data_IF_334700856877
#
_entry.id   IF_334700856877
#
_cell.length_a   1.000
_cell.length_b   1.000
_cell.length_c   1.000
_cell.angle_alpha   90.00
_cell.angle_beta   90.00
_cell.angle_gamma   90.00
#
_symmetry.space_group_name_H-M   'P 1'
#
loop_
_entity.id
_entity.type
_entity.pdbx_description
1 polymer ?
#
# COMPACT_ATOMS: atom_id res chain seq x y z
N UNK A 1 16.32 -9.45 55.57
CA UNK A 1 16.81 -8.93 54.51
C UNK A 1 18.04 -7.71 54.53
N UNK A 2 19.07 -8.26 54.00
CA UNK A 2 20.25 -7.09 54.51
C UNK A 2 20.32 -6.37 53.40
N UNK A 3 21.22 -4.96 53.65
CA UNK A 3 21.20 -4.28 52.38
C UNK A 3 21.70 -4.22 51.18
N UNK A 4 22.62 -5.60 51.03
CA UNK A 4 22.88 -6.11 49.81
C UNK A 4 21.89 -6.71 49.39
N UNK A 5 21.06 -7.39 49.58
CA UNK A 5 19.89 -8.17 49.07
C UNK A 5 18.76 -7.06 48.58
N UNK A 6 18.69 -6.17 49.42
CA UNK A 6 17.81 -5.23 48.95
C UNK A 6 17.86 -4.59 47.77
N UNK A 7 19.37 -4.51 47.53
CA UNK A 7 19.92 -3.77 46.62
C UNK A 7 20.29 -4.82 45.20
N UNK A 8 20.52 -5.80 45.64
CA UNK A 8 20.52 -6.95 44.47
C UNK A 8 19.23 -7.18 43.43
N UNK A 9 17.90 -7.10 44.90
CA UNK A 9 16.41 -7.08 43.84
C UNK A 9 16.02 -6.09 43.11
N UNK A 10 16.43 -4.50 43.71
CA UNK A 10 16.32 -3.15 43.39
C UNK A 10 16.97 -3.59 41.74
N UNK A 11 17.96 -3.59 41.42
CA UNK A 11 19.05 -3.96 40.26
C UNK A 11 18.14 -4.86 39.18
N UNK A 12 17.71 -6.25 39.59
CA UNK A 12 17.05 -7.26 39.06
C UNK A 12 15.72 -6.34 38.64
N UNK A 13 15.09 -5.83 38.90
CA UNK A 13 13.52 -5.23 38.77
C UNK A 13 13.75 -4.15 37.68
N UNK A 14 14.64 -3.22 38.02
CA UNK A 14 14.96 -2.53 36.62
C UNK A 14 15.67 -2.87 35.44
N UNK A 15 16.58 -3.88 35.76
CA UNK A 15 16.80 -4.64 34.25
C UNK A 15 15.72 -5.45 33.98
N UNK A 16 15.13 -6.21 34.64
CA UNK A 16 13.65 -6.87 34.20
C UNK A 16 12.57 -5.80 33.12
N UNK A 17 12.24 -4.26 33.84
CA UNK A 17 11.69 -3.47 33.46
C UNK A 17 12.21 -2.72 32.14
N UNK A 18 13.35 -2.71 31.80
CA UNK A 18 14.31 -2.04 31.27
C UNK A 18 14.21 -3.42 30.06
N UNK A 19 14.43 -4.90 30.34
CA UNK A 19 14.32 -5.40 29.11
C UNK A 19 12.92 -5.58 28.85
N UNK A 20 11.96 -5.58 29.94
CA UNK A 20 10.27 -5.60 29.14
C UNK A 20 10.17 -4.68 28.58
N UNK A 21 10.98 -3.39 28.26
CA UNK A 21 10.74 -2.06 27.12
C UNK A 21 11.44 -2.21 25.91
N UNK A 22 12.41 -2.65 26.24
CA UNK A 22 13.15 -2.88 25.17
C UNK A 22 12.93 -4.47 24.33
N UNK A 23 11.96 -5.03 24.70
CA UNK A 23 11.13 -6.29 24.08
C UNK A 23 9.72 -5.59 23.57
N UNK A 24 9.54 -4.42 24.58
CA UNK A 24 8.27 -3.98 23.68
C UNK A 24 8.56 -2.90 22.62
N UNK A 25 9.82 -3.13 22.20
CA UNK A 25 10.48 -2.05 20.88
C UNK A 25 10.60 -2.29 19.57
N UNK A 26 10.19 -3.85 19.58
CA UNK A 26 10.22 -4.48 18.24
C UNK A 26 9.53 -3.68 17.07
N UNK A 27 10.01 -3.72 15.85
CA UNK A 27 9.55 -2.56 15.19
C UNK A 27 9.15 -3.65 13.81
N UNK A 28 7.87 -4.17 13.98
CA UNK A 28 6.62 -5.37 13.49
C UNK A 28 6.10 -4.36 12.71
N UNK A 29 5.59 -5.78 11.74
CA UNK A 29 5.67 -5.55 10.31
C UNK A 29 3.54 -4.71 10.05
N UNK A 30 3.79 -3.58 9.53
CA UNK A 30 1.88 -2.79 10.02
C UNK A 30 2.16 -2.03 8.68
N UNK A 31 1.14 -2.50 7.72
CA UNK A 31 1.10 -1.91 6.48
C UNK A 31 -0.39 -1.45 6.52
N UNK A 32 -1.17 -0.62 5.37
CA UNK A 32 -2.40 0.35 5.88
C UNK A 32 -3.07 0.27 4.27
N UNK A 33 -4.29 -0.11 4.06
CA UNK A 33 -4.60 -0.13 3.09
C UNK A 33 -6.37 0.72 3.19
N UNK A 34 -6.80 1.26 1.99
CA UNK A 34 -8.37 1.45 1.98
C UNK A 34 -9.02 1.51 0.72
N UNK A 35 -10.35 1.01 0.37
CA UNK A 35 -11.32 1.16 -0.98
C UNK A 35 -12.20 2.47 -0.51
N UNK A 36 -12.17 3.26 -1.83
CA UNK A 36 -13.18 4.21 -1.39
C UNK A 36 -13.87 4.65 -2.64
N UNK A 37 -15.26 5.03 -2.48
CA UNK A 37 -16.52 5.00 -3.50
C UNK A 37 -17.27 6.00 -3.38
N UNK A 38 -16.83 7.41 -4.38
CA UNK A 38 -17.83 8.01 -4.69
C UNK A 38 -17.93 8.49 -6.19
N UNK A 39 -17.88 9.80 -6.75
CA UNK A 39 -17.62 10.28 -8.18
C UNK A 39 -16.58 9.49 -8.85
N UNK A 40 -15.92 8.89 -8.17
CA UNK A 40 -14.62 8.23 -8.50
C UNK A 40 -14.52 6.92 -7.58
N UNK A 41 -13.78 5.83 -8.14
CA UNK A 41 -13.31 4.32 -7.38
C UNK A 41 -12.16 5.28 -7.03
N UNK A 42 -11.23 4.69 -6.02
CA UNK A 42 -9.77 4.84 -5.56
C UNK A 42 -9.71 3.81 -4.45
N UNK A 43 -8.34 2.87 -4.69
CA UNK A 43 -7.98 2.32 -3.92
C UNK A 43 -6.23 2.78 -3.48
N UNK A 44 -6.50 2.22 -2.02
CA UNK A 44 -4.80 2.84 -1.60
C UNK A 44 -4.25 1.62 -0.83
N UNK A 45 -2.81 1.76 -0.67
CA UNK A 45 -1.84 0.63 0.12
C UNK A 45 -0.81 1.36 -0.04
N UNK A 46 -0.58 1.26 1.45
CA UNK A 46 0.93 1.65 2.03
C UNK A 46 1.70 0.19 2.32
N UNK A 47 2.84 0.47 1.94
CA UNK A 47 4.04 -0.46 1.82
C UNK A 47 5.05 -0.01 3.05
N UNK A 48 4.55 -0.60 4.03
CA UNK A 48 5.61 -0.58 5.48
C UNK A 48 6.48 -1.56 5.81
N UNK A 49 7.58 -1.28 5.58
CA UNK A 49 8.59 -1.92 5.60
C UNK A 49 9.77 -1.72 6.20
N UNK A 50 10.69 -3.20 6.97
CA UNK A 50 12.44 -2.78 6.91
C UNK A 50 13.23 -2.26 6.38
N UNK A 51 14.10 -0.93 6.58
CA UNK A 51 14.56 -0.32 4.87
C UNK A 51 16.17 -0.92 5.11
N UNK A 52 16.06 -0.65 3.50
CA UNK A 52 16.47 -1.35 2.42
C UNK A 52 16.11 -3.04 1.73
N UNK A 53 14.81 -3.00 2.32
CA UNK A 53 14.13 -4.27 1.82
C UNK A 53 13.79 -3.55 0.33
N UNK A 54 13.52 -4.08 -0.73
CA UNK A 54 13.06 -3.89 -2.39
C UNK A 54 11.88 -4.78 -2.46
N UNK A 55 10.89 -3.85 -3.44
CA UNK A 55 9.91 -5.46 -4.48
C UNK A 55 9.62 -4.80 -5.74
N UNK A 56 9.41 -5.67 -6.81
CA UNK A 56 8.97 -5.69 -7.86
C UNK A 56 7.65 -5.61 -8.07
N UNK A 57 7.05 -4.34 -8.71
CA UNK A 57 6.22 -4.42 -9.60
C UNK A 57 6.21 -5.12 -10.76
N UNK A 58 5.15 -5.58 -11.36
CA UNK A 58 4.88 -6.87 -12.54
C UNK A 58 4.01 -6.44 -13.11
N UNK A 59 3.54 -6.25 -14.30
CA UNK A 59 2.38 -6.54 -14.88
C UNK A 59 2.83 -7.49 -16.14
N UNK A 60 1.30 -8.39 -16.06
CA UNK A 60 1.53 -9.86 -16.89
C UNK A 60 0.18 -9.15 -17.33
N UNK A 61 0.31 -10.05 -18.94
CA UNK A 61 -1.31 -10.45 -19.68
C UNK A 61 -1.34 -12.01 -19.28
N UNK A 62 -2.63 -11.90 -18.64
CA UNK A 62 -3.72 -13.63 -18.85
C UNK A 62 -4.88 -13.67 -19.73
N UNK A 63 -4.68 -14.14 -20.66
CA UNK A 63 -5.84 -14.24 -21.91
C UNK A 63 -6.20 -12.67 -21.90
N UNK A 64 -6.92 -11.59 -22.12
CA UNK A 64 -7.67 -10.75 -22.10
C UNK A 64 -7.06 -9.45 -20.90
N UNK A 65 -6.89 -10.23 -19.88
CA UNK A 65 -6.75 -9.27 -18.61
C UNK A 65 -5.29 -8.43 -18.36
N UNK A 66 -4.97 -7.90 -18.24
CA UNK A 66 -3.56 -7.29 -17.54
C UNK A 66 -3.61 -7.18 -16.31
N UNK A 67 -2.80 -7.59 -15.63
CA UNK A 67 -2.53 -7.56 -14.18
C UNK A 67 -1.39 -6.87 -13.66
N UNK A 68 -1.76 -5.71 -12.74
CA UNK A 68 -0.42 -5.17 -12.02
C UNK A 68 -0.12 -5.99 -10.97
N UNK A 69 0.50 -6.16 -10.62
CA UNK A 69 0.58 -7.25 -9.05
C UNK A 69 2.16 -6.61 -8.90
N UNK A 70 2.44 -6.39 -7.41
CA UNK A 70 3.61 -6.14 -6.49
C UNK A 70 4.25 -7.06 -5.65
N UNK A 71 4.88 -8.03 -5.50
CA UNK A 71 5.88 -8.71 -5.06
C UNK A 71 6.93 -8.55 -3.84
N UNK A 72 7.50 -8.84 -2.87
CA UNK A 72 8.25 -8.37 -2.29
C UNK A 72 9.86 -9.68 -2.50
N UNK A 73 10.83 -8.78 -2.23
CA UNK A 73 12.09 -9.98 -2.74
C UNK A 73 11.75 -11.55 -2.55
N UNK A 74 11.09 -11.66 -1.27
CA UNK A 74 10.91 -12.74 -0.81
C UNK A 74 10.22 -13.62 -1.61
N UNK A 75 9.50 -13.08 -2.85
CA UNK A 75 7.86 -13.60 -3.84
C UNK A 75 6.90 -13.62 -3.15
N UNK A 76 6.51 -12.80 -2.15
CA UNK A 76 5.29 -12.64 -1.65
C UNK A 76 4.41 -11.46 -2.23
N UNK A 77 3.08 -11.96 -2.80
CA UNK A 77 2.85 -10.86 -3.62
C UNK A 77 1.21 -10.14 -2.37
N UNK A 78 1.69 -8.51 -2.31
CA UNK A 78 1.26 -7.72 -1.33
C UNK A 78 0.47 -6.77 -1.87
N UNK A 79 -0.24 -6.31 -2.98
CA UNK A 79 -1.02 -5.58 -3.65
C UNK A 79 -1.07 -5.48 -4.86
N UNK A 80 -1.89 -5.37 -5.97
CA UNK A 80 -2.33 -5.14 -6.82
C UNK A 80 -3.87 -4.87 -7.72
N UNK A 81 -4.00 -4.76 -8.93
CA UNK A 81 -5.17 -4.18 -9.47
C UNK A 81 -5.32 -5.23 -11.02
N UNK A 82 -6.60 -5.76 -11.88
CA UNK A 82 -6.54 -6.15 -12.84
C UNK A 82 -7.28 -5.17 -13.51
N UNK A 83 -6.98 -5.06 -14.87
CA UNK A 83 -7.71 -4.69 -16.09
C UNK A 83 -9.47 -4.30 -15.83
N UNK A 84 -10.17 -5.16 -14.90
CA UNK A 84 -11.21 -5.52 -14.69
C UNK A 84 -11.42 -3.83 -13.81
N UNK A 85 -10.52 -3.91 -13.09
CA UNK A 85 -10.69 -3.04 -12.03
C UNK A 85 -10.78 -3.68 -10.20
N UNK A 86 -10.40 -4.74 -10.34
CA UNK A 86 -10.54 -5.94 -8.94
C UNK A 86 -9.07 -5.84 -8.93
N UNK A 87 -8.94 -5.28 -7.55
CA UNK A 87 -8.22 -4.98 -6.52
C UNK A 87 -8.01 -6.01 -5.15
N UNK A 88 -6.85 -6.05 -4.89
CA UNK A 88 -6.23 -6.87 -3.81
C UNK A 88 -4.95 -6.01 -3.06
N UNK A 89 -5.23 -6.29 -1.87
CA UNK A 89 -3.96 -6.12 -0.87
C UNK A 89 -3.94 -7.11 0.33
N UNK A 90 -2.97 -7.35 0.11
CA UNK A 90 -2.58 -8.68 1.46
C UNK A 90 -1.49 -7.92 2.27
N UNK A 91 -2.46 -8.12 3.54
CA UNK A 91 -1.09 -7.16 5.32
C UNK A 91 -1.13 -8.23 5.92
N UNK A 92 0.10 -8.36 6.86
CA UNK A 92 0.12 -9.12 8.29
C UNK A 92 -1.27 -8.86 9.16
N UNK A 93 -1.68 -9.82 10.07
CA UNK A 93 -2.16 -9.44 11.07
C UNK A 93 -1.60 -9.36 12.16
N UNK A 94 -1.60 -8.88 13.31
CA UNK A 94 -0.57 -8.40 14.51
C UNK A 94 -1.68 -8.44 15.57
N UNK A 95 -1.45 -8.75 17.31
CA UNK A 95 -0.72 -10.14 17.47
C UNK A 95 -1.23 -11.37 16.23
N UNK A 96 -0.12 -11.77 15.85
CA UNK A 96 -0.59 -13.13 15.31
C UNK A 96 -1.37 -13.92 16.19
N UNK A 97 -3.12 -14.18 15.95
CA UNK A 97 -3.83 -14.96 16.70
C UNK A 97 -2.80 -16.12 17.38
N UNK A 98 -2.13 -16.53 18.22
CA UNK A 98 -1.89 -17.08 18.83
C UNK A 98 -1.55 -18.90 17.91
N UNK A 99 -0.75 -19.51 17.28
CA UNK A 99 -0.46 -20.71 16.42
C UNK A 99 -1.45 -21.81 17.04
N UNK A 100 -2.59 -21.94 17.21
CA UNK A 100 -3.98 -22.58 18.22
C UNK A 100 -5.15 -22.55 17.67
N UNK A 101 -5.48 -21.52 16.52
CA UNK A 101 -6.85 -21.65 16.13
C UNK A 101 -6.81 -22.10 14.62
N UNK A 102 -6.06 -22.69 13.98
CA UNK A 102 -6.93 -23.72 12.44
C UNK A 102 -6.65 -24.69 13.14
N UNK A 103 -8.09 -24.94 13.67
CA UNK A 103 -8.22 -26.32 13.29
C UNK A 103 -8.53 -26.43 11.74
N UNK A 104 -7.43 -27.56 11.06
CA UNK A 104 -7.63 -28.37 9.89
C UNK A 104 -8.99 -29.12 10.09
N UNK A 105 -9.85 -28.65 10.87
CA UNK A 105 -11.26 -30.00 11.62
C UNK A 105 -12.73 -29.17 11.58
N UNK A 106 -12.06 -27.50 10.44
CA UNK A 106 -13.71 -27.05 10.75
C UNK A 106 -13.73 -26.57 9.76
N UNK A 107 -15.05 -28.47 9.62
CA UNK A 107 -15.81 -28.38 9.08
C UNK A 107 -14.98 -29.70 7.48
N UNK A 108 -14.57 -30.74 7.68
CA UNK A 108 -13.83 -31.50 6.61
C UNK A 108 -14.68 -31.63 5.21
N UNK A 109 -15.96 -31.12 5.49
CA UNK A 109 -16.49 -31.21 3.63
C UNK A 109 -16.22 -30.19 3.13
N UNK A 110 -15.83 -29.06 3.78
CA UNK A 110 -15.45 -27.95 2.70
C UNK A 110 -13.59 -28.50 2.29
N UNK A 111 -13.87 -27.78 0.93
CA UNK A 111 -11.89 -27.57 0.35
C UNK A 111 -11.17 -26.26 0.90
N UNK A 112 -9.85 -26.99 1.61
CA UNK A 112 -9.12 -25.61 2.10
C UNK A 112 -8.15 -24.89 0.90
N UNK A 113 -8.38 -23.47 1.33
CA UNK A 113 -7.32 -22.70 0.29
C UNK A 113 -6.87 -21.67 1.13
N UNK A 114 -4.99 -21.66 0.90
CA UNK A 114 -4.42 -20.78 1.13
C UNK A 114 -5.04 -19.39 1.16
N UNK A 115 -4.70 -18.14 2.02
CA UNK A 115 -5.01 -16.79 1.47
C UNK A 115 -4.02 -16.26 0.82
N UNK A 116 -2.89 -16.57 0.15
CA UNK A 116 -1.69 -16.53 -0.47
C UNK A 116 -2.63 -17.26 -2.28
N UNK A 117 -3.22 -18.21 -1.72
CA UNK A 117 -3.91 -18.87 -3.27
C UNK A 117 -5.24 -18.10 -3.86
N UNK A 118 -6.07 -17.85 -2.35
CA UNK A 118 -7.17 -16.57 -2.78
C UNK A 118 -6.89 -15.43 -3.12
N UNK A 119 -5.75 -14.53 -2.87
CA UNK A 119 -5.39 -13.61 -3.23
C UNK A 119 -4.87 -13.64 -4.80
N UNK A 120 -4.35 -14.65 -5.12
CA UNK A 120 -3.67 -14.78 -6.33
C UNK A 120 -4.53 -15.49 -7.50
N UNK A 121 -5.46 -16.36 -6.92
CA UNK A 121 -6.82 -16.53 -8.12
C UNK A 121 -7.23 -15.64 -8.29
N UNK A 122 -7.54 -15.05 -7.22
CA UNK A 122 -8.62 -13.40 -7.06
C UNK A 122 -7.87 -12.65 -8.23
N UNK A 123 -7.14 -12.15 -7.78
CA UNK A 123 -6.63 -11.24 -9.02
C UNK A 123 -6.36 -11.62 -10.50
N UNK A 124 -5.94 -12.71 -10.41
CA UNK A 124 -5.27 -13.29 -11.78
C UNK A 124 -6.73 -13.69 -12.61
N UNK A 125 -8.28 -13.87 -11.89
CA UNK A 125 -8.87 -15.13 -12.57
C UNK A 125 -10.28 -14.11 -12.62
N UNK A 126 -10.55 -13.26 -11.29
CA UNK A 126 -11.79 -12.75 -11.17
C UNK A 126 -11.86 -11.41 -11.55
N UNK A 127 -13.55 -11.04 -11.91
CA UNK A 127 -13.45 -9.34 -12.37
C UNK A 127 -14.00 -8.64 -11.39
N UNK A 128 -14.71 -9.56 -10.45
CA UNK A 128 -15.47 -8.96 -9.11
C UNK A 128 -15.71 -9.57 -7.80
N UNK A 129 -16.03 -8.52 -6.81
CA UNK A 129 -16.64 -9.59 -5.58
C UNK A 129 -17.43 -10.93 -5.32
N UNK A 130 -17.99 -10.56 -6.36
CA UNK A 130 -18.98 -11.75 -6.39
C UNK A 130 -18.21 -13.17 -7.04
N UNK A 131 -17.90 -13.05 -7.85
CA UNK A 131 -17.26 -14.49 -8.40
C UNK A 131 -16.08 -14.89 -7.24
N UNK A 132 -15.67 -13.79 -6.10
CA UNK A 132 -14.57 -14.32 -5.25
C UNK A 132 -15.38 -14.96 -4.21
N UNK A 133 -16.83 -14.35 -3.74
CA UNK A 133 -17.15 -14.76 -2.84
C UNK A 133 -17.96 -16.47 -3.15
N UNK A 134 -18.88 -16.39 -4.50
CA UNK A 134 -18.96 -18.30 -5.16
C UNK A 134 -17.85 -19.00 -5.00
N UNK A 135 -16.79 -18.23 -5.27
CA UNK A 135 -15.24 -19.57 -5.24
C UNK A 135 -15.12 -19.54 -3.66
N UNK A 136 -15.19 -18.57 -2.92
CA UNK A 136 -15.16 -19.25 -1.48
C UNK A 136 -16.30 -20.07 -0.96
N UNK A 137 -17.60 -20.38 -1.05
CA UNK A 137 -18.61 -20.80 -1.03
C UNK A 137 -18.53 -22.29 -0.21
N UNK A 138 -17.63 -22.79 -0.86
CA UNK A 138 -17.43 -24.42 -0.30
C UNK A 138 -16.02 -24.44 -0.37
N UNK A 139 -15.57 -23.53 0.17
CA UNK A 139 -13.80 -23.40 0.83
C UNK A 139 -13.73 -22.96 2.37
N UNK A 140 -12.71 -23.27 3.35
CA UNK A 140 -12.03 -22.50 3.99
C UNK A 140 -10.69 -22.31 3.72
N UNK A 141 -10.92 -20.77 3.70
CA UNK A 141 -9.82 -20.30 3.94
C UNK A 141 -8.82 -20.41 5.35
N UNK A 142 -7.44 -20.71 4.93
CA UNK A 142 -6.52 -21.05 5.76
C UNK A 142 -5.20 -20.11 5.33
N UNK A 143 -4.33 -20.02 7.07
CA UNK A 143 -2.65 -18.87 6.78
C UNK A 143 -1.93 -20.57 6.19
N UNK A 144 -0.94 -19.77 6.04
CA UNK A 144 0.66 -20.84 5.45
C UNK A 144 1.22 -20.71 6.91
N UNK A 145 2.24 -19.89 6.56
CA UNK A 145 3.40 -19.91 7.68
C UNK A 145 2.94 -18.23 8.09
N UNK A 146 2.50 -17.34 7.93
CA UNK A 146 2.13 -16.09 8.30
C UNK A 146 0.74 -15.66 8.20
N UNK A 147 -0.05 -15.42 9.41
CA UNK A 147 -1.30 -14.58 9.53
C UNK A 147 -1.29 -13.44 8.39
N UNK A 148 -2.73 -14.04 7.49
CA UNK A 148 -2.06 -12.41 6.45
C UNK A 148 -3.93 -12.64 6.38
N UNK A 149 -4.15 -11.03 5.91
CA UNK A 149 -5.98 -10.78 5.92
C UNK A 149 -5.77 -10.27 4.69
N UNK A 150 -6.61 -10.28 3.32
CA UNK A 150 -6.64 -9.59 2.44
C UNK A 150 -8.25 -8.72 2.21
N UNK A 151 -7.56 -7.59 1.59
CA UNK A 151 -9.02 -6.71 1.16
C UNK A 151 -8.75 -6.80 -0.73
N UNK A 152 -9.98 -7.03 -0.69
CA UNK A 152 -10.41 -7.15 -2.01
C UNK A 152 -11.43 -6.31 -2.30
N UNK A 153 -11.72 -5.27 -3.71
CA UNK A 153 -12.01 -4.21 -4.25
C UNK A 153 -12.85 -3.90 -5.24
N UNK A 154 -13.68 -4.02 -6.05
CA UNK A 154 -13.89 -3.82 -7.49
C UNK A 154 -14.94 -2.79 -7.52
N UNK A 155 -14.89 -2.56 -8.85
CA UNK A 155 -15.21 -1.24 -9.65
C UNK A 155 -16.62 -1.33 -9.39
N UNK A 156 -17.62 -1.85 -8.82
CA UNK A 156 -18.73 -1.68 -9.12
C UNK A 156 -19.20 -1.26 -7.77
N UNK A 157 -18.33 -1.13 -6.53
CA UNK A 157 -19.17 -0.13 -5.23
C UNK A 157 -19.00 -1.41 -4.37
N UNK A 158 -18.14 -2.58 -4.37
CA UNK A 158 -17.98 -3.67 -3.52
C UNK A 158 -16.74 -3.78 -2.77
N UNK A 159 -16.61 -3.95 -1.88
CA UNK A 159 -15.63 -4.56 -0.88
C UNK A 159 -15.47 -5.18 -0.14
N UNK A 160 -14.46 -5.75 0.37
CA UNK A 160 -14.97 -6.89 1.70
C UNK A 160 -13.07 -7.09 2.50
N UNK A 161 -12.98 -7.03 3.42
CA UNK A 161 -11.78 -7.82 4.08
C UNK A 161 -12.01 -9.56 4.85
N UNK A 162 -11.05 -10.27 3.80
CA UNK A 162 -11.41 -11.47 4.10
C UNK A 162 -10.08 -11.88 5.15
N UNK A 163 -10.60 -12.73 6.54
CA UNK A 163 -10.18 -13.30 7.57
C UNK A 163 -10.28 -14.35 7.55
N UNK A 164 -9.38 -15.59 8.25
CA UNK A 164 -9.63 -16.85 9.04
C UNK A 164 -10.04 -16.89 10.21
N UNK A 165 -10.88 -17.00 10.26
CA UNK A 165 -12.17 -17.39 11.55
C UNK A 165 -11.33 -18.61 12.13
N UNK A 166 -11.75 -18.94 13.35
CA UNK A 166 -11.64 -20.20 13.86
C UNK A 166 -12.86 -21.13 13.09
N UNK A 167 -14.11 -20.94 13.50
CA UNK A 167 -14.92 -21.72 12.66
C UNK A 167 -15.75 -21.10 11.49
N UNK A 168 -15.14 -20.35 10.42
CA UNK A 168 -15.71 -19.69 9.58
C UNK A 168 -15.29 -18.90 8.65
N UNK A 169 -14.73 -19.02 7.58
CA UNK A 169 -14.39 -17.54 6.88
C UNK A 169 -14.92 -16.08 7.96
N UNK A 170 -13.84 -15.62 7.70
CA UNK A 170 -14.41 -13.54 8.28
C UNK A 170 -14.47 -12.59 7.44
N UNK A 171 -15.58 -12.15 7.00
CA UNK A 171 -15.52 -11.33 6.07
C UNK A 171 -16.05 -9.90 6.59
N UNK A 172 -15.56 -9.14 6.76
CA UNK A 172 -16.03 -7.35 6.73
C UNK A 172 -16.38 -6.58 5.46
N UNK A 173 -17.43 -6.69 5.28
CA UNK A 173 -18.20 -5.67 3.83
C UNK A 173 -17.80 -4.76 4.16
N UNK A 174 -17.71 -3.72 3.24
CA UNK A 174 -17.47 -2.03 3.34
C UNK A 174 -18.90 -1.62 3.86
N UNK A 175 -19.17 -0.52 4.60
CA UNK A 175 -19.92 -0.05 4.73
C UNK A 175 -19.73 1.70 4.79
N UNK A 176 -21.31 1.92 3.95
CA UNK A 176 -21.08 3.28 3.01
C UNK A 176 -20.14 2.94 1.88
N UNK A 177 -19.00 4.57 1.90
CA UNK A 177 -18.55 4.54 0.78
C UNK A 177 -17.08 4.18 0.49
N UNK A 178 -16.67 3.53 2.04
CA UNK A 178 -14.90 3.13 2.51
C UNK A 178 -14.71 2.04 3.11
N UNK A 179 -13.96 1.76 3.19
CA UNK A 179 -13.66 0.40 3.89
C UNK A 179 -12.01 0.86 4.12
N UNK A 180 -11.34 0.51 5.65
CA UNK A 180 -9.76 0.64 6.09
C UNK A 180 -9.46 -0.79 6.56
N UNK A 181 -8.07 -0.99 6.09
CA UNK A 181 -7.51 -1.98 6.87
C UNK A 181 -6.63 -2.00 6.79
N UNK A 182 -5.96 -2.65 8.03
CA UNK A 182 -4.04 -2.16 8.70
C UNK A 182 -3.66 -3.29 9.02
N UNK A 183 -3.84 -3.61 10.52
CA UNK A 183 -3.01 -4.82 10.58
C UNK A 183 -3.43 -5.72 11.83
N UNK A 184 -4.84 -5.39 12.43
CA UNK A 184 -5.52 -6.62 13.37
C UNK A 184 -7.02 -6.58 12.10
N UNK A 185 -7.51 -7.55 12.62
CA UNK A 185 -8.56 -8.15 12.53
C UNK A 185 -9.90 -7.49 12.33
N UNK A 186 -10.05 -6.96 11.37
CA UNK A 186 -11.34 -5.98 10.85
C UNK A 186 -12.50 -6.51 11.59
N UNK A 187 -12.64 -7.54 11.04
CA UNK A 187 -13.99 -8.42 12.11
C UNK A 187 -14.42 -8.43 12.82
N UNK A 188 -13.04 -8.37 14.48
CA UNK A 188 -13.53 -8.50 15.56
C UNK A 188 -13.73 -6.61 16.07
N UNK A 189 -13.58 -5.99 15.00
CA UNK A 189 -13.61 -4.67 15.59
C UNK A 189 -14.88 -3.64 14.94
N UNK A 190 -15.57 -4.91 14.25
CA UNK A 190 -16.59 -4.41 13.47
C UNK A 190 -17.59 -3.73 13.97
N UNK A 191 -17.79 -3.65 15.43
CA UNK A 191 -19.02 -3.24 16.11
C UNK A 191 -18.62 -2.04 17.12
N UNK A 192 -16.88 -1.63 16.98
CA UNK A 192 -16.01 -1.23 18.09
C UNK A 192 -15.83 0.50 17.21
N UNK A 193 -15.93 1.30 18.33
CA UNK A 193 -15.63 2.99 18.14
C UNK A 193 -14.58 2.90 17.43
N UNK A 194 -14.17 3.49 15.99
CA UNK A 194 -12.76 3.54 15.29
C UNK A 194 -11.79 4.27 16.24
N UNK A 195 -12.23 4.58 17.44
CA UNK A 195 -11.32 5.60 18.07
C UNK A 195 -11.11 4.72 19.48
N UNK A 196 -11.29 4.10 19.51
CA UNK A 196 -10.91 3.02 20.86
C UNK A 196 -10.23 1.48 20.46
N UNK A 197 -10.58 1.46 19.33
CA UNK A 197 -9.13 0.70 18.86
C UNK A 197 -7.81 0.46 19.23
N UNK A 198 -7.36 -0.28 19.70
CA UNK A 198 -5.92 -0.31 20.55
C UNK A 198 -5.24 -2.11 20.37
N UNK A 199 -4.63 -1.59 19.02
CA UNK A 199 -4.47 -2.57 18.26
C UNK A 199 -3.63 -2.21 17.42
N UNK A 200 -2.39 -2.91 16.51
CA UNK A 200 -0.83 -3.05 15.91
C UNK A 200 -1.86 -2.11 14.40
N UNK A 201 -1.43 -1.34 14.16
CA UNK A 201 -1.77 -0.16 13.09
C UNK A 201 -3.29 0.63 13.63
N UNK A 202 -3.27 0.49 14.57
CA UNK A 202 -4.52 1.34 15.10
C UNK A 202 -4.61 2.75 15.12
N UNK A 203 -3.21 3.17 14.96
CA UNK A 203 -3.10 4.65 15.09
C UNK A 203 -3.24 5.42 13.19
N UNK A 204 -2.73 4.52 12.53
CA UNK A 204 -2.79 4.81 10.65
C UNK A 204 -4.10 4.41 10.83
N UNK A 205 -5.34 3.41 11.07
CA UNK A 205 -6.35 2.76 10.97
C UNK A 205 -7.26 4.41 11.12
N UNK A 206 -6.78 4.99 12.35
CA UNK A 206 -7.70 6.38 12.99
C UNK A 206 -7.32 6.93 12.31
N UNK A 207 -6.29 7.93 11.62
CA UNK A 207 -5.52 8.75 10.87
C UNK A 207 -6.40 8.77 9.42
N UNK A 208 -6.16 7.29 8.99
CA UNK A 208 -6.84 7.15 7.86
C UNK A 208 -8.63 7.29 7.46
N UNK A 209 -9.28 6.74 9.28
CA UNK A 209 -10.77 7.25 9.70
C UNK A 209 -11.14 9.07 9.08
N UNK A 210 -10.17 9.43 10.41
CA UNK A 210 -10.43 10.85 10.63
C UNK A 210 -10.54 11.76 9.01
N UNK A 211 -9.29 11.12 8.45
CA UNK A 211 -9.23 12.18 7.11
C UNK A 211 -10.31 11.86 6.29
N UNK A 212 -10.96 10.51 6.39
CA UNK A 212 -12.34 10.10 5.29
C UNK A 212 -13.47 10.67 5.92
N UNK A 213 -13.81 11.03 7.15
CA UNK A 213 -14.72 11.79 7.79
C UNK A 213 -14.89 13.14 7.64
N UNK A 214 -13.42 13.80 7.29
CA UNK A 214 -13.53 15.10 7.09
C UNK A 214 -13.61 15.06 5.79
N UNK A 215 -13.56 14.33 4.65
CA UNK A 215 -13.12 14.88 3.14
C UNK A 215 -14.06 13.93 2.57
N UNK A 216 -14.85 12.83 3.08
CA UNK A 216 -15.79 11.83 2.36
C UNK A 216 -16.87 12.77 1.30
N UNK A 217 -16.93 13.49 1.08
CA UNK A 217 -17.93 13.84 0.35
C UNK A 217 -17.19 14.90 -0.88
N UNK A 218 -16.01 15.46 -0.35
CA UNK A 218 -15.43 15.70 -1.58
C UNK A 218 -13.98 15.27 -1.77
N UNK A 219 -13.81 13.96 -1.58
CA UNK A 219 -12.81 12.84 -1.78
C UNK A 219 -12.40 13.01 -3.17
N UNK A 220 -11.37 12.62 -3.63
CA UNK A 220 -10.65 12.85 -4.95
C UNK A 220 -9.47 12.42 -4.78
N UNK A 221 -8.79 12.14 -6.32
CA UNK A 221 -7.56 11.52 -6.65
C UNK A 221 -6.22 12.36 -5.58
N UNK A 222 -6.74 13.85 -5.42
CA UNK A 222 -5.48 14.31 -4.10
C UNK A 222 -5.62 14.20 -3.20
N UNK A 223 -7.07 13.62 -2.51
CA UNK A 223 -7.13 13.17 -1.41
C UNK A 223 -6.80 12.15 -0.98
N UNK A 224 -7.00 11.04 -2.42
CA UNK A 224 -6.33 9.56 -1.95
C UNK A 224 -5.19 9.92 -1.54
N UNK A 225 -4.10 10.57 -2.32
CA UNK A 225 -2.45 10.41 -2.13
C UNK A 225 -2.47 10.30 -0.63
N UNK A 226 -3.08 11.99 -0.41
CA UNK A 226 -3.50 12.51 1.07
C UNK A 226 -3.71 12.06 1.98
N UNK A 227 -4.34 10.79 2.00
CA UNK A 227 -5.13 9.62 2.47
C UNK A 227 -3.81 8.72 2.85
N UNK A 228 -3.32 8.16 1.78
CA UNK A 228 -1.98 7.59 1.85
C UNK A 228 -0.67 8.14 2.93
N UNK A 229 -0.44 9.19 2.61
CA UNK A 229 0.40 10.05 3.57
C UNK A 229 -0.30 10.47 4.66
N UNK A 230 -1.00 10.36 5.15
CA UNK A 230 -1.82 10.44 6.83
C UNK A 230 -1.94 9.06 7.35
N UNK A 231 -2.04 7.82 6.38
CA UNK A 231 -1.61 6.94 6.78
C UNK A 231 -0.65 5.79 6.67
N UNK A 232 0.59 6.82 6.56
CA UNK A 232 2.21 6.40 6.85
C UNK A 232 2.48 5.91 7.85
N UNK A 233 2.89 4.74 8.12
CA UNK A 233 4.66 4.56 8.75
C UNK A 233 5.34 5.18 9.44
N UNK A 234 5.66 5.70 10.44
CA UNK A 234 6.84 6.53 10.58
C UNK A 234 7.52 6.09 11.87
N UNK A 235 7.85 4.76 11.83
CA UNK A 235 8.49 4.05 12.78
C UNK A 235 9.79 4.20 12.12
N UNK A 236 10.78 4.30 12.93
CA UNK A 236 12.48 4.07 12.82
C UNK A 236 13.21 3.07 12.52
N UNK A 237 13.28 2.75 11.39
CA UNK A 237 13.93 1.40 10.53
C UNK A 237 13.33 0.08 10.29
N UNK A 238 11.63 0.62 10.24
CA UNK A 238 10.31 0.26 9.75
C UNK A 238 9.39 1.69 9.50
N UNK A 239 9.40 1.94 8.10
CA UNK A 239 8.52 2.91 7.70
C UNK A 239 8.13 2.58 6.10
N UNK A 240 7.08 3.41 5.63
CA UNK A 240 6.63 3.30 4.11
C UNK A 240 7.70 3.62 3.12
N UNK A 241 7.73 2.49 2.62
CA UNK A 241 8.86 2.34 1.51
C UNK A 241 8.21 2.63 0.46
N UNK A 242 7.12 2.52 0.12
CA UNK A 242 6.30 2.85 -0.98
C UNK A 242 4.77 3.13 -0.71
N UNK A 243 3.81 3.91 -1.49
CA UNK A 243 2.46 4.28 -1.76
C UNK A 243 1.55 3.96 -2.72
N UNK A 244 0.80 3.49 -3.18
CA UNK A 244 0.54 2.66 -4.33
C UNK A 244 -1.32 3.59 -3.91
N UNK A 245 -1.89 4.13 -5.06
CA UNK A 245 -2.89 4.89 -5.35
C UNK A 245 -3.36 4.19 -6.74
N UNK A 246 -4.92 3.47 -6.77
CA UNK A 246 -5.19 2.85 -7.66
C UNK A 246 -6.43 3.60 -8.08
N UNK A 247 -6.38 3.73 -9.83
CA UNK A 247 -7.66 4.26 -10.42
C UNK A 247 -8.27 3.31 -11.00
N UNK A 248 -8.98 2.43 -10.92
CA UNK A 248 -9.66 1.60 -11.80
C UNK A 248 -10.33 1.53 -13.00
N UNK A 249 -10.67 3.06 -13.22
CA UNK A 249 -11.45 3.56 -14.18
C UNK A 249 -10.57 3.71 -15.23
N UNK A 250 -9.33 3.95 -14.97
CA UNK A 250 -8.45 4.39 -15.96
C UNK A 250 -7.33 3.35 -16.35
N UNK A 251 -6.95 2.37 -15.35
CA UNK A 251 -6.35 1.03 -15.22
C UNK A 251 -4.53 1.78 -15.45
N UNK A 252 -4.44 2.86 -14.24
CA UNK A 252 -3.67 3.36 -13.30
C UNK A 252 -3.50 3.07 -12.05
N UNK A 253 -1.83 3.25 -11.93
CA UNK A 253 -1.55 3.39 -10.49
C UNK A 253 -0.65 4.24 -10.52
N UNK A 254 -0.74 4.77 -9.03
CA UNK A 254 0.05 6.41 -8.68
C UNK A 254 0.81 5.88 -7.66
N UNK A 255 2.38 6.32 -7.62
CA UNK A 255 3.66 5.52 -6.85
C UNK A 255 4.52 6.41 -6.22
N UNK A 256 4.21 7.08 -5.16
CA UNK A 256 4.84 7.79 -3.94
C UNK A 256 6.13 6.75 -3.42
N UNK A 257 7.20 6.92 -4.03
CA UNK A 257 8.58 6.25 -3.38
C UNK A 257 9.07 6.77 -1.93
N UNK A 258 9.16 6.22 -1.23
CA UNK A 258 9.93 6.77 0.30
C UNK A 258 9.16 7.71 0.78
N UNK A 259 7.95 7.52 0.63
CA UNK A 259 7.54 8.64 1.62
C UNK A 259 7.52 10.11 0.66
N UNK A 260 8.43 10.36 -0.75
CA UNK A 260 7.89 11.63 -1.38
C UNK A 260 6.97 11.93 -1.91
N UNK A 261 5.61 12.23 -1.11
CA UNK A 261 4.40 12.72 -1.62
C UNK A 261 4.28 13.76 -2.72
N UNK A 262 6.09 14.66 -2.74
CA UNK A 262 5.92 15.34 -3.77
C UNK A 262 6.02 14.93 -5.27
N UNK A 263 6.93 13.84 -5.24
CA UNK A 263 7.51 12.97 -6.82
C UNK A 263 6.33 11.90 -6.78
N UNK A 264 4.95 11.95 -7.68
CA UNK A 264 4.43 10.92 -7.63
C UNK A 264 4.48 10.36 -9.74
N UNK A 265 4.93 9.13 -9.37
CA UNK A 265 4.75 8.75 -10.78
C UNK A 265 3.50 7.75 -11.15
N UNK A 266 3.39 7.63 -12.59
CA UNK A 266 2.04 7.02 -12.96
C UNK A 266 2.61 5.62 -13.80
N UNK A 267 2.05 5.02 -13.25
CA UNK A 267 1.81 3.48 -14.05
C UNK A 267 0.85 3.13 -14.76
N UNK A 268 0.69 3.51 -15.78
CA UNK A 268 -0.40 2.31 -16.70
C UNK A 268 -0.07 1.17 -16.95
N UNK A 269 -1.06 0.49 -16.96
CA UNK A 269 -1.16 -1.09 -17.12
C UNK A 269 -1.43 -1.72 -18.32
N UNK A 270 -2.36 -0.96 -19.04
CA UNK A 270 -2.30 -1.16 -20.28
C UNK A 270 -1.41 -1.00 -21.48
N UNK A 271 -0.63 -0.22 -20.93
CA UNK A 271 0.33 0.54 -21.92
C UNK A 271 2.21 -0.19 -21.35
N UNK A 272 1.92 -0.37 -19.83
CA UNK A 272 2.72 -0.77 -19.30
C UNK A 272 4.11 -0.16 -19.09
N UNK A 273 4.04 1.32 -18.78
CA UNK A 273 4.88 2.32 -18.73
C UNK A 273 4.41 3.02 -17.65
N UNK A 274 5.71 3.32 -16.89
CA UNK A 274 6.00 4.42 -15.86
C UNK A 274 5.97 5.96 -16.15
N UNK A 275 5.38 7.04 -16.07
CA UNK A 275 5.83 7.90 -16.73
C UNK A 275 5.86 8.78 -14.90
N UNK A 276 6.32 9.92 -15.34
CA UNK A 276 6.34 11.12 -14.28
C UNK A 276 5.18 12.00 -14.12
N UNK A 277 4.34 11.80 -13.25
CA UNK A 277 3.33 12.49 -13.04
C UNK A 277 3.24 13.78 -12.58
N UNK A 278 3.82 13.84 -10.84
CA UNK A 278 3.98 14.95 -10.16
C UNK A 278 5.16 15.07 -9.80
N UNK A 279 5.76 16.63 -9.59
CA UNK A 279 6.86 17.32 -8.68
C UNK A 279 7.94 16.72 -9.67
N UNK A 280 8.61 16.34 -10.48
CA UNK A 280 9.77 16.24 -11.16
C UNK A 280 10.20 17.18 -12.43
N UNK A 281 11.75 17.93 -11.94
CA UNK A 281 12.24 18.67 -13.08
C UNK A 281 11.67 18.62 -14.69
N UNK A 282 11.86 17.44 -15.09
CA UNK A 282 12.07 16.75 -16.08
C UNK A 282 11.10 15.41 -16.74
N UNK A 283 10.25 15.49 -17.57
CA UNK A 283 9.67 14.28 -17.45
C UNK A 283 10.15 13.35 -18.11
N UNK A 284 9.85 12.06 -17.60
CA UNK A 284 10.33 11.02 -17.91
C UNK A 284 9.45 9.93 -18.50
N UNK A 285 9.45 8.76 -19.11
CA UNK A 285 8.67 7.50 -19.25
C UNK A 285 9.28 6.55 -19.79
N UNK A 286 8.91 5.57 -18.86
CA UNK A 286 10.12 4.04 -19.12
C UNK A 286 8.97 3.22 -19.30
N UNK A 287 9.35 1.92 -20.48
CA UNK A 287 8.81 0.79 -20.53
C UNK A 287 8.99 -0.01 -19.83
N UNK A 288 7.75 -1.00 -19.01
CA UNK A 288 8.04 -1.89 -18.28
C UNK A 288 8.00 -2.50 -19.00
N UNK A 289 9.11 -3.89 -19.17
CA UNK A 289 9.02 -4.90 -20.28
C UNK A 289 8.80 -6.48 -18.81
N UNK A 290 7.68 -6.58 -18.90
CA UNK A 290 7.19 -7.48 -17.71
C UNK A 290 7.96 -6.86 -16.20
N UNK A 291 8.78 -6.23 -15.93
CA UNK A 291 8.76 -6.06 -14.74
C UNK A 291 9.60 -4.47 -14.22
N UNK A 292 9.83 -4.24 -13.03
CA UNK A 292 10.58 -2.80 -12.32
C UNK A 292 10.64 -2.83 -11.01
N UNK A 293 11.73 -2.92 -10.54
CA UNK A 293 12.26 -2.28 -9.00
C UNK A 293 11.32 -1.50 -8.41
N UNK A 294 11.09 -1.43 -7.12
CA UNK A 294 11.07 0.04 -6.65
C UNK A 294 12.40 0.84 -6.33
N UNK A 295 13.24 -0.15 -6.16
CA UNK A 295 14.67 1.00 -6.08
C UNK A 295 15.01 1.29 -7.57
N UNK A 296 14.74 0.26 -8.53
CA UNK A 296 14.94 1.63 -9.72
C UNK A 296 14.17 2.63 -10.01
N UNK A 297 13.23 2.78 -9.49
CA UNK A 297 12.02 4.03 -9.40
C UNK A 297 12.05 4.85 -8.38
N UNK A 298 12.93 4.40 -7.23
CA UNK A 298 13.28 5.01 -6.60
C UNK A 298 14.52 6.11 -6.74
N UNK A 299 15.52 5.51 -7.11
CA UNK A 299 16.61 5.70 -8.29
C UNK A 299 16.65 6.75 -9.48
N UNK A 300 15.42 6.71 -10.16
CA UNK A 300 14.95 7.42 -10.83
C UNK A 300 14.22 9.13 -10.19
N UNK A 301 13.62 8.80 -9.44
CA UNK A 301 13.19 9.64 -8.61
C UNK A 301 13.81 10.84 -8.22
N UNK A 302 15.05 10.33 -8.00
CA UNK A 302 15.95 11.64 -7.48
C UNK A 302 17.40 11.66 -8.19
N UNK A 303 17.32 10.96 -9.77
CA UNK A 303 18.22 11.34 -10.51
C UNK A 303 18.28 12.59 -11.26
N UNK A 304 19.59 12.89 -11.74
CA UNK A 304 19.53 14.44 -12.65
C UNK A 304 19.48 13.89 -14.08
N UNK A 305 19.18 14.89 -15.20
CA UNK A 305 19.16 14.80 -16.81
C UNK A 305 20.48 14.30 -16.72
N UNK A 306 21.46 14.86 -16.34
CA UNK A 306 22.96 14.90 -16.77
C UNK A 306 23.73 13.89 -17.19
N UNK A 307 23.09 12.68 -16.86
CA UNK A 307 23.81 11.21 -16.59
C UNK A 307 23.26 9.76 -16.91
N UNK A 308 21.98 10.59 -17.89
CA UNK A 308 20.84 9.63 -18.31
C UNK A 308 21.62 7.91 -18.98
N UNK A 309 22.53 8.15 -19.87
CA UNK A 309 23.19 7.16 -20.52
C UNK A 309 23.59 6.06 -19.34
N UNK A 310 23.34 6.08 -18.37
CA UNK A 310 23.92 4.67 -17.34
C UNK A 310 22.60 4.16 -17.51
N UNK A 311 21.19 4.57 -17.39
CA UNK A 311 19.98 3.74 -17.95
C UNK A 311 19.65 3.60 -18.71
N UNK A 312 20.07 3.97 -19.97
CA UNK A 312 19.74 3.90 -21.40
C UNK A 312 20.52 2.20 -21.59
N UNK A 313 21.09 1.84 -21.12
CA UNK A 313 21.43 0.18 -20.82
C UNK A 313 20.24 -1.00 -20.67
N UNK A 314 19.52 -0.06 -19.33
CA UNK A 314 18.89 -0.97 -18.38
C UNK A 314 16.72 -0.97 -19.19
N UNK A 315 17.04 0.62 -19.56
CA UNK A 315 15.18 0.80 -19.61
C UNK A 315 15.09 1.67 -20.98
N UNK A 316 14.45 1.41 -21.73
CA UNK A 316 13.90 2.39 -23.25
C UNK A 316 13.31 3.61 -22.33
N UNK A 317 14.04 4.72 -22.13
CA UNK A 317 14.13 5.69 -21.61
C UNK A 317 13.52 6.52 -22.49
N UNK A 318 12.88 6.90 -23.24
CA UNK A 318 12.15 8.26 -24.36
C UNK A 318 12.78 9.76 -23.59
N UNK A 319 13.62 10.76 -24.31
CA UNK A 319 13.63 11.98 -24.38
C UNK A 319 12.37 12.81 -24.49
N UNK A 320 12.45 13.79 -23.33
CA UNK A 320 11.08 14.66 -22.52
C UNK A 320 10.47 15.30 -24.32
N UNK A 321 11.89 15.31 -24.83
CA UNK A 321 11.29 16.44 -26.49
C UNK A 321 10.03 15.28 -27.38
N UNK A 322 10.50 13.51 -26.84
CA UNK A 322 9.31 12.75 -27.21
C UNK A 322 8.61 12.14 -26.97
N UNK A 323 8.18 12.72 -25.45
CA UNK A 323 7.31 11.72 -24.53
C UNK A 323 5.81 12.61 -24.55
N UNK A 324 4.81 11.85 -25.42
CA UNK A 324 3.63 12.55 -25.46
C UNK A 324 2.92 12.35 -23.59
N UNK A 325 3.24 13.21 -23.14
CA UNK A 325 2.48 13.14 -21.74
C UNK A 325 0.67 13.25 -21.98
N UNK A 326 -0.13 12.70 -21.22
CA UNK A 326 -1.31 13.13 -21.15
C UNK A 326 -1.78 14.53 -20.50
N UNK A 327 -2.80 15.02 -20.44
CA UNK A 327 -3.20 16.38 -20.70
C UNK A 327 -3.35 16.46 -18.87
N UNK A 328 -3.45 15.68 -17.97
CA UNK A 328 -3.69 15.75 -16.35
C UNK A 328 -1.69 15.88 -16.26
N UNK A 329 -0.69 15.03 -16.40
CA UNK A 329 0.72 15.30 -16.51
C UNK A 329 1.11 16.56 -16.85
N UNK A 330 0.65 16.67 -18.06
CA UNK A 330 0.90 18.30 -18.86
C UNK A 330 0.71 19.14 -17.59
N UNK A 331 -0.68 19.58 -16.99
CA UNK A 331 -1.30 20.36 -16.26
C UNK A 331 -0.12 20.49 -15.32
N UNK A 332 0.30 19.25 -14.48
CA UNK A 332 0.96 19.19 -13.47
C UNK A 332 2.46 19.63 -13.66
N UNK A 333 2.85 19.00 -14.64
CA UNK A 333 4.34 19.97 -15.15
C UNK A 333 4.18 21.20 -15.26
N UNK A 334 3.72 22.14 -15.99
CA UNK A 334 3.01 23.35 -16.39
C UNK A 334 3.24 23.91 -14.89
N UNK A 335 2.73 23.84 -13.91
CA UNK A 335 2.16 24.43 -12.63
C UNK A 335 3.29 24.10 -11.60
N UNK A 336 4.35 23.34 -12.20
CA UNK A 336 6.24 23.31 -11.27
C UNK A 336 6.43 23.79 -12.27
N UNK A 337 6.52 24.08 -13.34
CA UNK A 337 7.54 25.13 -14.32
C UNK A 337 7.05 26.49 -13.86
N UNK A 338 5.75 27.18 -13.40
CA UNK A 338 5.19 28.36 -12.81
C UNK A 338 5.80 28.51 -11.92
N UNK A 339 5.77 27.40 -11.04
CA UNK A 339 6.45 27.75 -9.43
C UNK A 339 7.71 28.15 -9.49
N UNK A 340 8.67 27.69 -10.05
CA UNK A 340 10.42 27.61 -10.40
C UNK A 340 10.21 29.31 -10.94
N UNK A 341 9.38 29.84 -11.87
CA UNK A 341 10.07 30.94 -12.44
C UNK A 341 9.42 31.77 -11.15
N UNK A 342 8.66 32.10 -10.40
CA UNK A 342 8.09 32.82 -9.39
C UNK A 342 9.20 32.88 -8.46
N UNK A 343 9.71 31.83 -7.74
CA UNK A 343 11.02 31.30 -6.84
C UNK A 343 12.19 32.04 -7.18
N UNK A 344 12.55 32.36 -8.80
CA UNK A 344 13.71 32.34 -9.45
C UNK A 344 13.12 34.18 -9.67
N UNK A 345 11.97 34.76 -9.88
CA UNK A 345 11.76 35.89 -9.57
C UNK A 345 11.73 37.06 -8.12
N UNK A 346 11.55 35.87 -7.36
CA UNK A 346 11.28 36.34 -5.91
C UNK A 346 13.09 36.69 -5.43
N UNK A 347 13.82 35.39 -5.58
CA UNK A 347 15.87 35.45 -5.75
C UNK A 347 15.97 36.55 -6.34
N UNK A 348 15.57 36.46 -7.89
CA UNK A 348 16.75 38.09 -8.21
C UNK A 348 15.85 39.35 -7.46
N UNK A 349 14.43 39.37 -7.00
CA UNK A 349 14.19 40.24 -6.36
C UNK A 349 14.99 40.89 -4.75
N UNK A 350 14.81 39.87 -4.35
CA UNK A 350 16.15 39.77 -2.93
C UNK A 350 17.53 39.88 -3.35
N UNK A 351 18.08 39.70 -4.42
CA UNK A 351 19.29 39.87 -4.40
C UNK A 351 19.72 41.66 -5.06
N UNK A 352 18.87 41.72 -5.88
CA UNK A 352 18.46 43.51 -6.47
C UNK A 352 18.19 44.32 -5.27
N UNK A 353 17.91 43.90 -3.75
CA UNK A 353 18.05 45.50 -3.05
C UNK A 353 19.00 45.92 -2.07
N UNK A 354 19.58 46.95 -2.37
CA UNK A 354 20.59 47.52 -2.10
C UNK A 354 20.37 47.50 -0.13
#
# INVERSE_FOLDING_TARGET
MNSIEKRCMKSFTIASIIIMLLCSCLPVQACSSFAYYGDQTLYGMNWDYYTGYDATIFIKTIDDIKVFNVFNKDGYDFTGMNTNGLFAAQQMVTPEEKPGFIQNQANAELETISMKDLYSTSLYKFSEIGEINEFMQNKRVTHTMVEHHTMFADKSGSAQVVEVGKDKNMITSIQDKFIIMTNFMNYYYADTDYKKIVARGSDRYIAGYDFMLENIDTFDFAKGMEMLKAMKCEETGFYTLCSFLYKPETDCVYVAVNRDFDKIWKISIWEETAETFKGFESPMKIKIDGSIKLSDLKELTYYNPQTLEAFENKFIVKPASNIELNETSKMYHRQAGQKKIFYIAIGIFLIGLP
#
